data_IF_756691555764
#
_entry.id   IF_756691555764
#
_cell.length_a   1.000
_cell.length_b   1.000
_cell.length_c   1.000
_cell.angle_alpha   90.00
_cell.angle_beta   90.00
_cell.angle_gamma   90.00
#
_symmetry.space_group_name_H-M   'P 1'
#
loop_
_entity.id
_entity.type
_entity.pdbx_description
1 polymer ?
#
# COMPACT_ATOMS: atom_id res chain seq x y z
N UNK A 1 -33.22 -77.17 57.93
CA UNK A 1 -31.95 -76.06 57.46
C UNK A 1 -32.02 -74.55 58.29
N UNK A 2 -31.07 -74.78 59.65
CA UNK A 2 -30.87 -73.58 60.32
C UNK A 2 -32.04 -72.83 61.06
N UNK A 3 -32.21 -73.51 61.95
CA UNK A 3 -31.73 -72.40 63.91
C UNK A 3 -32.14 -71.51 63.65
N UNK A 4 -32.59 -70.95 64.80
CA UNK A 4 -32.77 -70.78 66.22
C UNK A 4 -31.53 -69.20 66.75
N UNK A 5 -31.36 -68.79 67.59
CA UNK A 5 -32.24 -68.11 68.80
C UNK A 5 -32.07 -66.76 69.12
N UNK A 6 -32.70 -65.57 69.52
CA UNK A 6 -32.93 -64.65 70.71
C UNK A 6 -31.79 -64.47 71.89
N UNK A 7 -30.90 -63.45 71.69
CA UNK A 7 -32.09 -62.07 72.35
C UNK A 7 -31.12 -60.83 72.59
N UNK A 8 -31.64 -59.87 73.58
CA UNK A 8 -31.05 -59.00 74.05
C UNK A 8 -30.89 -57.65 73.90
N UNK A 9 -31.70 -56.35 73.69
CA UNK A 9 -31.27 -55.26 74.17
C UNK A 9 -29.82 -55.13 75.14
N UNK A 10 -29.87 -53.42 75.40
CA UNK A 10 -29.36 -52.57 75.85
C UNK A 10 -27.65 -51.73 75.76
N UNK A 11 -27.89 -50.21 75.45
CA UNK A 11 -27.01 -49.38 75.82
C UNK A 11 -25.51 -49.44 75.75
N UNK A 12 -25.36 -48.43 74.83
CA UNK A 12 -24.31 -47.16 75.25
C UNK A 12 -22.80 -47.42 74.97
N UNK A 13 -22.26 -46.58 74.78
CA UNK A 13 -22.14 -44.79 74.83
C UNK A 13 -21.07 -44.41 73.62
N UNK A 14 -21.78 -43.23 72.43
CA UNK A 14 -21.19 -42.09 72.43
C UNK A 14 -19.81 -41.75 72.13
N UNK A 15 -19.57 -40.98 70.70
CA UNK A 15 -18.81 -39.82 70.93
C UNK A 15 -19.76 -38.99 69.56
N UNK A 16 -19.35 -37.98 69.84
CA UNK A 16 -19.59 -36.43 68.67
C UNK A 16 -19.19 -36.03 68.33
N UNK A 17 -19.21 -35.76 66.94
CA UNK A 17 -18.52 -34.30 66.30
C UNK A 17 -18.95 -34.35 64.66
N UNK A 18 -19.78 -34.38 64.82
CA UNK A 18 -19.89 -32.42 64.25
C UNK A 18 -19.98 -31.85 62.59
N UNK A 19 -20.97 -31.62 62.08
CA UNK A 19 -21.15 -30.46 60.89
C UNK A 19 -20.12 -30.67 59.75
N UNK A 20 -19.98 -30.60 58.53
CA UNK A 20 -19.96 -29.78 58.10
C UNK A 20 -19.90 -30.11 56.11
N UNK A 21 -21.34 -29.88 55.62
CA UNK A 21 -21.62 -29.79 54.16
C UNK A 21 -20.16 -29.44 53.70
N UNK A 22 -18.93 -29.82 52.87
CA UNK A 22 -18.09 -28.81 52.54
C UNK A 22 -18.48 -29.32 51.30
N UNK A 23 -19.14 -28.08 50.55
CA UNK A 23 -19.58 -28.10 49.40
C UNK A 23 -17.94 -27.69 47.93
N UNK A 24 -17.38 -28.66 48.15
CA UNK A 24 -16.18 -28.25 47.17
C UNK A 24 -16.36 -28.36 45.05
N UNK A 25 -16.85 -26.69 45.77
CA UNK A 25 -16.28 -25.91 44.43
C UNK A 25 -16.82 -24.66 44.32
N UNK A 26 -15.72 -23.46 44.08
CA UNK A 26 -15.40 -23.12 42.89
C UNK A 26 -13.88 -23.00 41.89
N UNK A 27 -13.77 -23.43 41.40
CA UNK A 27 -12.16 -23.44 40.65
C UNK A 27 -12.62 -24.12 39.20
N UNK A 28 -13.80 -23.97 38.96
CA UNK A 28 -14.27 -24.21 37.44
C UNK A 28 -15.17 -22.82 37.36
N UNK A 29 -15.41 -21.78 37.98
CA UNK A 29 -16.09 -20.30 37.36
C UNK A 29 -14.89 -19.60 36.70
N UNK A 30 -13.51 -19.64 37.17
CA UNK A 30 -12.90 -18.66 36.86
C UNK A 30 -12.18 -19.03 35.42
N UNK A 31 -11.99 -20.44 34.62
CA UNK A 31 -11.82 -20.94 33.52
C UNK A 31 -12.52 -20.10 32.63
N UNK A 32 -13.98 -20.75 32.52
CA UNK A 32 -14.79 -20.45 31.50
C UNK A 32 -14.63 -19.17 31.02
N UNK A 33 -14.45 -17.87 32.02
CA UNK A 33 -14.14 -16.31 31.46
C UNK A 33 -13.03 -15.89 30.51
N UNK A 34 -11.97 -17.06 31.03
CA UNK A 34 -10.66 -16.94 30.21
C UNK A 34 -10.57 -16.97 29.30
N UNK A 35 -11.48 -18.41 28.86
CA UNK A 35 -11.18 -19.35 27.80
C UNK A 35 -12.02 -18.54 26.63
N UNK A 36 -13.59 -18.34 27.04
CA UNK A 36 -14.65 -17.21 26.43
C UNK A 36 -13.84 -15.94 25.65
N UNK A 37 -13.03 -15.03 26.40
CA UNK A 37 -12.21 -13.89 26.12
C UNK A 37 -11.00 -14.53 25.08
N UNK A 38 -9.97 -15.54 25.43
CA UNK A 38 -9.39 -15.45 24.15
C UNK A 38 -9.75 -16.15 22.88
N UNK A 39 -11.25 -16.94 23.07
CA UNK A 39 -11.84 -17.02 21.76
C UNK A 39 -12.71 -16.17 21.19
N UNK A 40 -13.29 -15.05 22.10
CA UNK A 40 -13.34 -13.49 21.23
C UNK A 40 -12.26 -12.78 21.11
N UNK A 41 -11.22 -12.44 21.33
CA UNK A 41 -10.21 -12.17 21.04
C UNK A 41 -9.46 -12.31 19.37
N UNK A 42 -9.08 -14.41 19.55
CA UNK A 42 -9.39 -14.40 18.03
C UNK A 42 -10.09 -14.59 17.00
N UNK A 43 -11.10 -14.88 17.84
CA UNK A 43 -12.08 -14.11 16.57
C UNK A 43 -12.10 -12.72 16.11
N UNK A 44 -11.61 -11.78 16.88
CA UNK A 44 -12.06 -10.62 16.73
C UNK A 44 -10.33 -10.34 15.90
N UNK A 45 -9.11 -10.97 16.20
CA UNK A 45 -8.02 -10.85 14.89
C UNK A 45 -8.37 -11.38 13.50
N UNK A 46 -9.51 -12.40 13.44
CA UNK A 46 -9.49 -12.94 12.56
C UNK A 46 -10.52 -12.38 11.57
N UNK A 47 -11.25 -11.54 12.28
CA UNK A 47 -12.16 -10.78 11.09
C UNK A 47 -11.39 -9.39 11.09
N UNK A 48 -10.38 -8.87 12.14
CA UNK A 48 -9.71 -7.67 11.43
C UNK A 48 -8.93 -8.22 10.28
N UNK A 49 -7.95 -9.95 10.40
CA UNK A 49 -7.30 -10.13 9.42
C UNK A 49 -8.19 -10.26 8.02
N UNK A 50 -9.39 -10.45 7.82
CA UNK A 50 -10.54 -10.34 7.26
C UNK A 50 -10.49 -9.05 6.57
N UNK A 51 -11.12 -8.20 7.03
CA UNK A 51 -11.04 -6.74 7.04
C UNK A 51 -9.48 -6.13 6.10
N UNK A 52 -8.72 -6.47 6.44
CA UNK A 52 -7.37 -5.83 5.90
C UNK A 52 -6.87 -6.85 4.89
N UNK A 53 -7.76 -7.90 4.45
CA UNK A 53 -7.11 -8.60 3.27
C UNK A 53 -8.25 -7.67 2.13
N UNK A 54 -9.41 -7.36 2.75
CA UNK A 54 -10.65 -7.19 1.55
C UNK A 54 -9.97 -5.66 1.40
N UNK A 55 -9.68 -4.98 2.06
CA UNK A 55 -8.52 -3.86 1.38
C UNK A 55 -7.33 -3.77 0.88
N UNK A 56 -6.66 -4.77 1.58
CA UNK A 56 -5.75 -4.91 0.24
C UNK A 56 -6.38 -5.42 -1.51
N UNK A 57 -7.30 -6.05 -1.51
CA UNK A 57 -8.38 -6.38 -2.49
C UNK A 57 -8.39 -5.66 -3.09
N UNK A 58 -9.05 -3.91 -2.54
CA UNK A 58 -9.95 -2.92 -2.74
C UNK A 58 -8.18 -2.08 -3.81
N UNK A 59 -6.96 -2.32 -2.99
CA UNK A 59 -5.36 -1.32 -3.18
C UNK A 59 -5.35 -1.99 -5.13
N UNK A 60 -5.14 -3.55 -4.50
CA UNK A 60 -5.11 -4.28 -5.89
C UNK A 60 -5.81 -3.97 -7.24
N UNK A 61 -6.77 -3.80 -6.86
CA UNK A 61 -8.05 -3.11 -7.86
C UNK A 61 -8.14 -1.83 -8.85
N UNK A 62 -7.35 -0.80 -7.78
CA UNK A 62 -6.95 0.17 -8.10
C UNK A 62 -5.60 0.56 -8.45
N UNK A 63 -4.99 -0.76 -8.67
CA UNK A 63 -3.16 -0.72 -8.87
C UNK A 63 -2.24 -0.28 -8.00
N UNK A 64 -2.64 0.35 -6.36
CA UNK A 64 -1.86 0.05 -5.87
C UNK A 64 -1.55 -1.03 -5.16
N UNK A 65 -0.45 -1.48 -5.88
CA UNK A 65 0.35 -2.79 -5.54
C UNK A 65 1.29 -2.63 -4.40
N UNK A 66 1.36 -1.55 -3.61
CA UNK A 66 2.12 -1.01 -2.43
C UNK A 66 1.33 -1.27 -1.11
N UNK A 67 0.39 -0.30 -1.14
CA UNK A 67 -0.56 -0.63 -0.59
C UNK A 67 -1.44 -1.58 -0.18
N UNK A 68 -1.80 -2.54 -1.10
CA UNK A 68 -2.11 -4.19 -1.29
C UNK A 68 -0.95 -5.21 -0.90
N UNK A 69 0.23 -4.99 -0.83
CA UNK A 69 1.33 -5.98 -0.25
C UNK A 69 1.10 -5.59 0.81
N UNK A 70 1.43 -4.24 1.66
CA UNK A 70 1.00 -3.87 3.38
C UNK A 70 0.09 -4.35 3.76
N UNK A 71 -1.11 -4.35 3.19
CA UNK A 71 -2.74 -5.04 3.80
C UNK A 71 -2.26 -6.54 4.24
N UNK A 72 -1.84 -6.68 2.77
CA UNK A 72 -1.80 -8.28 2.85
C UNK A 72 -0.67 -9.21 3.93
N UNK A 73 0.21 -8.56 4.17
CA UNK A 73 1.48 -8.56 4.81
C UNK A 73 0.81 -8.41 6.32
N UNK A 74 -0.33 -7.15 6.60
CA UNK A 74 -0.76 -7.31 7.74
C UNK A 74 -1.84 -8.10 8.07
N UNK A 75 -2.54 -8.23 7.72
CA UNK A 75 -3.47 -9.47 7.39
C UNK A 75 -2.88 -10.97 7.60
N UNK A 76 -1.93 -11.27 7.07
CA UNK A 76 -0.78 -12.44 7.87
C UNK A 76 -0.51 -12.21 9.44
N UNK A 77 -0.21 -11.29 8.88
CA UNK A 77 0.49 -11.14 10.86
C UNK A 77 -0.35 -11.03 11.71
N UNK A 78 -1.74 -10.64 11.69
CA UNK A 78 -2.84 -10.69 12.82
C UNK A 78 -3.41 -11.49 12.66
N UNK A 79 -3.46 -12.27 11.11
CA UNK A 79 -4.15 -13.84 11.58
C UNK A 79 -3.63 -14.51 12.45
N UNK A 80 -4.66 -15.10 13.93
CA UNK A 80 -4.03 -16.47 14.68
C UNK A 80 -3.95 -17.52 14.05
N UNK A 81 -2.61 -18.21 14.55
CA UNK A 81 -2.23 -19.62 14.09
C UNK A 81 -2.74 -20.03 14.74
N UNK A 82 -2.93 -21.71 13.83
CA UNK A 82 -3.39 -22.92 14.73
C UNK A 82 -4.32 -23.36 12.89
N UNK A 83 -4.76 -24.63 12.99
CA UNK A 83 -5.38 -25.31 12.34
C UNK A 83 -6.47 -24.86 11.55
N UNK A 84 -7.49 -24.15 12.28
CA UNK A 84 -8.64 -23.36 12.09
C UNK A 84 -8.45 -21.95 11.08
N UNK A 85 -7.38 -21.84 10.81
CA UNK A 85 -6.91 -20.54 9.87
C UNK A 85 -6.14 -21.32 8.94
N UNK A 86 -5.43 -22.19 8.96
CA UNK A 86 -4.89 -22.69 7.99
C UNK A 86 -5.32 -21.91 6.60
N UNK A 87 -6.28 -22.59 6.51
CA UNK A 87 -7.14 -22.49 5.18
C UNK A 87 -7.04 -21.09 4.86
N UNK A 88 -7.27 -20.04 5.55
CA UNK A 88 -7.31 -18.83 5.24
C UNK A 88 -6.05 -18.15 4.94
N UNK A 89 -5.10 -18.53 5.93
CA UNK A 89 -3.56 -18.19 5.60
C UNK A 89 -3.25 -18.45 4.68
N UNK A 90 -3.22 -19.52 3.79
CA UNK A 90 -2.94 -20.06 2.55
C UNK A 90 -3.37 -19.43 1.20
N UNK A 91 -4.86 -18.67 1.57
CA UNK A 91 -5.23 -17.82 0.79
C UNK A 91 -4.83 -16.27 0.56
N UNK A 92 -4.45 -15.86 2.02
CA UNK A 92 -3.61 -14.16 1.78
C UNK A 92 -2.43 -14.52 1.86
N UNK A 93 -1.83 -15.51 1.69
CA UNK A 93 -0.42 -15.61 0.77
C UNK A 93 -0.29 -15.96 -0.11
N UNK A 94 -1.35 -16.40 -0.72
CA UNK A 94 -1.61 -16.31 -2.54
C UNK A 94 -1.64 -14.81 -2.57
N UNK A 95 -2.49 -14.70 -2.50
CA UNK A 95 -2.83 -13.05 -2.66
C UNK A 95 -1.70 -12.32 -2.01
N UNK A 96 -0.65 -12.24 -1.17
CA UNK A 96 0.72 -11.45 -1.05
C UNK A 96 1.36 -11.94 -2.45
N UNK A 97 1.46 -13.43 -2.87
CA UNK A 97 2.56 -13.40 -3.53
C UNK A 97 1.75 -12.93 -4.66
N UNK A 98 0.96 -12.95 -5.51
CA UNK A 98 0.10 -11.91 -6.52
C UNK A 98 0.71 -10.74 -6.52
N UNK A 99 0.13 -10.38 -5.24
CA UNK A 99 0.54 -8.87 -5.21
C UNK A 99 1.92 -7.94 -5.49
N UNK A 100 3.02 -9.05 -5.02
CA UNK A 100 4.23 -8.82 -4.62
C UNK A 100 5.05 -9.28 -6.59
N UNK A 101 4.13 -9.86 -7.37
CA UNK A 101 4.45 -10.45 -8.36
C UNK A 101 4.61 -8.48 -9.11
N UNK A 102 3.14 -8.26 -8.98
CA UNK A 102 2.37 -7.01 -9.51
C UNK A 102 3.29 -5.82 -9.73
N UNK A 103 3.12 -5.81 -7.81
CA UNK A 103 4.37 -4.69 -7.24
C UNK A 103 5.59 -4.82 -8.29
N UNK A 104 6.42 -5.77 -8.52
CA UNK A 104 7.44 -5.99 -9.28
C UNK A 104 7.27 -5.73 -10.83
N UNK A 105 6.34 -6.12 -11.24
CA UNK A 105 6.28 -5.39 -12.60
C UNK A 105 5.86 -4.22 -12.53
N UNK A 106 5.10 -3.78 -11.38
CA UNK A 106 5.34 -2.05 -11.60
C UNK A 106 6.58 -1.09 -11.53
N UNK A 107 7.58 -1.80 -10.64
CA UNK A 107 8.92 -1.38 -10.86
C UNK A 107 9.54 -1.89 -12.65
N UNK A 108 9.82 -2.69 -12.65
CA UNK A 108 10.62 -3.01 -13.68
C UNK A 108 9.75 -1.91 -15.28
N UNK A 109 8.52 -1.55 -14.84
CA UNK A 109 8.01 -0.81 -15.99
C UNK A 109 8.87 1.10 -15.56
N UNK A 110 9.14 1.29 -14.61
CA UNK A 110 9.81 2.34 -14.09
C UNK A 110 11.24 2.54 -13.79
N UNK A 111 11.88 1.40 -14.31
CA UNK A 111 13.71 1.43 -13.95
C UNK A 111 13.84 0.16 -12.37
N UNK A 112 13.22 0.13 -12.27
CA UNK A 112 13.47 -0.05 -10.32
C UNK A 112 13.67 -2.07 -10.57
N UNK A 113 14.91 -2.02 -11.47
CA UNK A 113 15.09 -3.70 -11.68
C UNK A 113 15.72 -4.73 -10.75
N UNK A 114 16.47 -3.97 -9.56
CA UNK A 114 17.34 -4.30 -8.45
C UNK A 114 16.04 -4.82 -7.64
N UNK A 115 15.07 -4.07 -7.40
CA UNK A 115 13.95 -4.08 -6.37
C UNK A 115 13.09 -5.25 -7.03
N UNK A 116 12.40 -4.78 -8.43
CA UNK A 116 11.67 -5.56 -9.56
C UNK A 116 12.19 -6.75 -8.96
N UNK A 117 13.70 -7.44 -8.97
CA UNK A 117 13.98 -8.63 -8.97
C UNK A 117 14.16 -9.21 -7.51
N UNK A 118 14.47 -8.20 -6.00
CA UNK A 118 14.10 -8.83 -4.94
C UNK A 118 12.87 -9.30 -4.55
N UNK A 119 11.60 -8.81 -5.10
CA UNK A 119 10.39 -8.99 -4.58
C UNK A 119 10.05 -10.27 -5.19
N UNK A 120 10.55 -10.62 -6.86
CA UNK A 120 10.16 -11.70 -7.01
C UNK A 120 11.22 -13.33 -6.73
N UNK A 121 12.10 -12.54 -6.19
CA UNK A 121 12.76 -13.69 -5.36
C UNK A 121 12.77 -14.02 -4.02
N UNK A 122 12.07 -12.98 -3.35
CA UNK A 122 10.74 -13.52 -2.23
C UNK A 122 10.06 -14.27 -2.04
N UNK A 123 9.24 -14.15 -3.53
CA UNK A 123 8.05 -15.12 -4.14
C UNK A 123 8.61 -16.41 -3.93
N UNK A 124 9.74 -16.29 -4.71
CA UNK A 124 10.20 -17.74 -4.85
C UNK A 124 10.85 -18.42 -3.89
N UNK A 125 11.72 -17.40 -2.74
CA UNK A 125 12.06 -18.32 -1.74
C UNK A 125 10.46 -19.13 -0.71
N UNK A 126 9.28 -18.42 -0.56
CA UNK A 126 8.46 -19.03 -0.06
C UNK A 126 7.40 -19.88 -0.95
N UNK A 127 7.69 -19.83 -2.03
CA UNK A 127 6.60 -20.73 -3.16
C UNK A 127 7.71 -21.08 -4.47
N UNK A 128 8.75 -21.89 -4.40
CA UNK A 128 9.62 -21.84 -5.71
C UNK A 128 8.91 -22.21 -6.70
N UNK A 129 7.76 -22.51 -6.96
CA UNK A 129 6.82 -23.10 -7.89
C UNK A 129 5.74 -21.91 -8.52
N UNK A 130 6.17 -20.98 -7.82
CA UNK A 130 5.66 -19.71 -8.70
C UNK A 130 6.11 -19.48 -10.26
N UNK A 131 5.16 -19.66 -11.35
CA UNK A 131 5.71 -20.06 -12.88
C UNK A 131 5.64 -18.13 -12.95
N UNK A 132 4.79 -17.46 -12.28
CA UNK A 132 4.50 -16.00 -12.69
C UNK A 132 6.08 -15.28 -11.82
N UNK A 133 6.06 -15.55 -11.40
CA UNK A 133 7.32 -14.72 -10.88
C UNK A 133 8.58 -15.71 -11.52
N UNK A 134 8.75 -16.81 -11.66
CA UNK A 134 10.19 -17.15 -12.51
C UNK A 134 9.78 -16.58 -13.73
N UNK A 135 8.65 -16.05 -14.26
CA UNK A 135 8.68 -15.52 -15.81
C UNK A 135 9.10 -14.16 -15.82
N UNK A 136 8.59 -13.59 -14.65
CA UNK A 136 8.72 -11.65 -14.36
C UNK A 136 10.71 -12.12 -14.56
N UNK A 137 11.00 -12.63 -13.58
CA UNK A 137 12.39 -12.88 -13.77
C UNK A 137 13.15 -12.66 -14.92
N UNK A 138 12.87 -14.05 -15.48
CA UNK A 138 13.38 -14.03 -17.34
C UNK A 138 13.19 -12.76 -18.23
N UNK A 139 11.91 -11.95 -17.85
CA UNK A 139 11.74 -10.86 -18.23
C UNK A 139 12.43 -9.07 -17.98
N UNK A 140 13.02 -9.66 -16.67
CA UNK A 140 13.84 -8.32 -16.38
C UNK A 140 15.08 -8.98 -17.18
N UNK A 141 15.54 -10.05 -17.20
CA UNK A 141 16.76 -10.45 -18.34
C UNK A 141 16.99 -10.52 -19.34
N UNK A 142 15.84 -10.64 -19.92
CA UNK A 142 15.39 -10.39 -21.68
C UNK A 142 15.90 -8.33 -21.61
N UNK A 143 17.14 -8.33 -22.47
CA UNK A 143 17.36 -6.72 -22.64
C UNK A 143 16.26 -6.40 -23.92
N UNK A 144 15.73 -7.42 -24.61
CA UNK A 144 14.56 -6.63 -25.99
C UNK A 144 13.69 -6.44 -25.09
N UNK A 145 12.78 -7.30 -23.67
CA UNK A 145 11.70 -6.16 -22.86
C UNK A 145 11.97 -5.41 -21.78
N UNK A 146 13.07 -5.15 -21.10
CA UNK A 146 13.83 -4.60 -20.16
C UNK A 146 14.68 -3.84 -20.99
N UNK A 147 14.99 -2.42 -21.05
CA UNK A 147 15.99 -1.88 -21.63
C UNK A 147 16.69 -1.43 -20.58
N UNK A 148 17.68 -2.03 -20.80
CA UNK A 148 19.06 -1.70 -19.76
C UNK A 148 19.81 -0.34 -19.27
N UNK A 149 19.36 0.43 -20.53
CA UNK A 149 19.54 1.92 -20.19
C UNK A 149 18.40 2.85 -19.46
N UNK A 150 17.19 2.28 -19.50
CA UNK A 150 15.87 2.75 -18.25
C UNK A 150 16.42 2.56 -16.86
N UNK A 151 16.75 3.94 -16.43
CA UNK A 151 16.44 4.07 -15.25
C UNK A 151 15.54 5.03 -14.29
N UNK A 152 15.10 4.43 -13.19
CA UNK A 152 14.45 5.03 -12.45
C UNK A 152 14.78 6.30 -12.28
N UNK A 153 15.39 7.17 -12.20
CA UNK A 153 16.19 8.31 -12.22
C UNK A 153 15.56 9.49 -13.41
N UNK A 154 15.94 8.38 -14.25
CA UNK A 154 15.65 8.77 -15.68
C UNK A 154 13.79 9.02 -15.85
N UNK A 155 13.08 7.78 -15.45
CA UNK A 155 11.27 7.56 -15.52
C UNK A 155 10.84 9.11 -14.15
N UNK A 156 11.92 8.99 -13.51
CA UNK A 156 11.20 10.53 -12.66
C UNK A 156 11.51 11.72 -13.24
N UNK A 157 13.28 11.78 -14.05
CA UNK A 157 12.90 12.92 -14.79
C UNK A 157 12.29 13.09 -16.16
N UNK A 158 11.75 12.19 -16.73
CA UNK A 158 10.53 12.50 -17.63
C UNK A 158 9.42 12.95 -16.91
N UNK A 159 9.28 12.29 -16.23
CA UNK A 159 7.70 13.12 -15.66
C UNK A 159 7.65 14.25 -14.99
N UNK A 160 8.48 14.80 -14.44
CA UNK A 160 9.12 16.31 -13.49
C UNK A 160 9.21 17.26 -14.91
N UNK A 161 9.72 16.76 -16.26
CA UNK A 161 10.24 17.47 -17.39
C UNK A 161 8.55 17.32 -18.00
N UNK A 162 7.73 16.45 -18.17
CA UNK A 162 6.53 16.54 -18.31
C UNK A 162 5.09 18.11 -17.60
N UNK A 163 5.68 17.59 -16.35
CA UNK A 163 4.89 18.48 -15.30
C UNK A 163 5.76 19.66 -15.69
N UNK A 164 6.50 19.72 -15.76
CA UNK A 164 7.04 21.45 -15.86
C UNK A 164 6.64 22.10 -17.13
N UNK A 165 6.78 21.02 -18.36
CA UNK A 165 6.05 21.74 -19.22
C UNK A 165 4.64 21.90 -19.74
N UNK A 166 3.56 20.92 -18.62
CA UNK A 166 2.26 21.53 -18.90
C UNK A 166 1.99 22.96 -18.07
N UNK A 167 2.47 22.89 -16.43
CA UNK A 167 2.46 24.21 -16.10
C UNK A 167 3.15 25.28 -16.75
N UNK A 168 4.60 24.93 -17.46
CA UNK A 168 4.48 26.56 -18.23
C UNK A 168 3.80 26.19 -19.04
N UNK A 169 3.32 25.56 -19.83
CA UNK A 169 2.13 25.99 -21.23
C UNK A 169 1.17 26.42 -20.61
N UNK A 170 0.77 25.90 -18.98
CA UNK A 170 -0.87 26.79 -18.56
C UNK A 170 -0.58 28.33 -17.91
N UNK A 171 0.49 28.62 -17.43
CA UNK A 171 1.38 29.92 -17.33
C UNK A 171 1.52 30.70 -18.45
N UNK A 172 1.78 30.18 -19.85
CA UNK A 172 1.77 30.89 -21.07
C UNK A 172 0.72 31.60 -21.56
N UNK A 173 -0.63 30.50 -20.87
CA UNK A 173 -2.23 30.69 -21.85
C UNK A 173 -2.54 31.80 -21.11
N UNK A 174 -1.96 32.01 -19.31
CA UNK A 174 -2.79 32.72 -18.42
C UNK A 174 -2.09 34.20 -18.66
N UNK A 175 -1.50 34.75 -19.75
CA UNK A 175 -0.47 35.35 -20.13
C UNK A 175 0.61 35.82 -18.91
N UNK A 176 1.06 34.54 -17.84
CA UNK A 176 1.51 34.62 -16.82
C UNK A 176 3.12 34.44 -16.71
N UNK A 177 4.07 35.41 -17.73
CA UNK A 177 4.99 34.91 -18.69
C UNK A 177 6.21 34.64 -17.86
N UNK A 178 6.34 35.29 -16.75
CA UNK A 178 8.04 35.09 -15.92
C UNK A 178 7.59 33.74 -15.16
N UNK A 179 6.01 33.13 -14.78
CA UNK A 179 6.51 32.04 -14.22
C UNK A 179 6.25 30.91 -15.58
N UNK A 180 5.95 30.96 -16.17
CA UNK A 180 6.32 30.29 -17.62
C UNK A 180 7.02 30.10 -17.37
N UNK A 181 8.26 31.40 -17.81
CA UNK A 181 9.68 31.41 -17.47
C UNK A 181 10.46 30.26 -17.37
N UNK A 182 9.85 30.32 -15.99
CA UNK A 182 10.63 29.98 -14.68
C UNK A 182 10.54 28.34 -14.73
N UNK A 183 8.77 28.21 -15.22
CA UNK A 183 9.07 26.45 -15.48
C UNK A 183 9.74 25.86 -16.30
N UNK A 184 9.43 26.80 -17.79
CA UNK A 184 10.71 26.47 -18.62
C UNK A 184 11.99 26.15 -18.65
N UNK A 185 12.47 26.96 -17.58
CA UNK A 185 14.01 26.69 -17.39
C UNK A 185 14.45 25.74 -16.71
N UNK A 186 12.73 25.74 -15.33
CA UNK A 186 12.78 24.05 -14.61
C UNK A 186 13.06 22.75 -15.29
N UNK A 187 12.24 23.15 -16.76
CA UNK A 187 12.79 21.79 -17.77
C UNK A 187 14.10 21.47 -18.23
N UNK A 188 14.58 22.81 -18.75
CA UNK A 188 16.01 23.02 -19.36
C UNK A 188 17.15 22.75 -18.07
N UNK A 189 16.78 22.66 -16.61
CA UNK A 189 17.99 22.47 -15.88
C UNK A 189 17.66 20.65 -15.75
N UNK A 190 16.67 19.85 -16.00
CA UNK A 190 16.42 18.28 -16.17
C UNK A 190 17.07 18.09 -17.36
N UNK A 191 16.63 18.55 -18.53
CA UNK A 191 16.87 18.35 -19.96
C UNK A 191 17.35 19.39 -20.39
N UNK A 192 18.87 19.62 -20.65
CA UNK A 192 19.06 20.51 -21.36
C UNK A 192 18.91 20.85 -23.06
N UNK A 193 18.47 19.49 -23.69
CA UNK A 193 18.44 19.56 -24.80
C UNK A 193 16.35 19.29 -24.76
N UNK A 194 15.68 19.89 -24.21
CA UNK A 194 14.42 19.94 -24.51
C UNK A 194 13.94 20.93 -25.76
N UNK A 195 13.64 20.16 -26.57
CA UNK A 195 12.89 21.21 -27.65
C UNK A 195 11.71 22.17 -27.32
N UNK A 196 10.82 21.09 -26.45
CA UNK A 196 9.48 21.82 -26.44
C UNK A 196 9.39 23.16 -25.34
N UNK A 197 10.67 23.08 -24.35
CA UNK A 197 10.94 24.03 -23.53
C UNK A 197 11.58 25.16 -23.94
N UNK A 198 12.94 25.53 -25.04
CA UNK A 198 13.11 26.20 -25.96
C UNK A 198 12.45 26.66 -26.76
N UNK A 199 11.18 26.13 -27.21
CA UNK A 199 10.22 26.64 -28.36
C UNK A 199 9.22 27.91 -27.24
N UNK A 200 8.85 27.02 -26.56
CA UNK A 200 8.30 27.76 -25.24
C UNK A 200 8.83 29.35 -25.21
N UNK A 201 10.13 29.28 -24.60
CA UNK A 201 10.15 30.24 -24.28
C UNK A 201 11.29 31.48 -25.38
N UNK A 202 11.47 30.70 -26.70
CA UNK A 202 10.99 31.69 -27.40
C UNK A 202 8.99 32.27 -28.34
N UNK A 203 8.36 31.20 -28.25
CA UNK A 203 6.82 32.01 -28.11
C UNK A 203 7.38 32.86 -27.06
N UNK A 204 7.28 32.88 -25.85
CA UNK A 204 6.67 33.85 -24.94
C UNK A 204 7.88 35.18 -25.45
N UNK A 205 8.97 35.00 -25.61
CA UNK A 205 9.61 35.99 -26.02
C UNK A 205 9.21 37.19 -27.44
N UNK A 206 8.41 36.16 -28.31
CA UNK A 206 7.38 37.17 -29.35
C UNK A 206 6.50 37.91 -28.75
N UNK A 207 5.36 36.93 -28.13
CA UNK A 207 4.35 37.85 -27.14
C UNK A 207 4.95 38.74 -26.50
N UNK A 208 5.50 38.63 -25.66
CA UNK A 208 6.27 40.13 -24.87
C UNK A 208 6.69 41.68 -25.99
N UNK A 209 7.61 40.34 -27.25
CA UNK A 209 7.66 41.42 -27.92
C UNK A 209 6.22 42.61 -28.58
N UNK A 210 5.41 42.04 -29.00
CA UNK A 210 4.34 41.89 -30.05
C UNK A 210 3.69 43.17 -29.00
N UNK A 211 3.36 42.90 -27.63
CA UNK A 211 2.84 43.01 -26.67
C UNK A 211 3.46 44.43 -26.53
N UNK A 212 4.43 44.75 -26.72
CA UNK A 212 5.31 46.02 -26.10
C UNK A 212 5.43 46.93 -27.48
N UNK A 213 5.24 46.14 -28.58
CA UNK A 213 5.53 46.99 -29.80
C UNK A 213 3.47 47.90 -29.91
N UNK A 214 2.43 47.05 -29.58
CA UNK A 214 1.23 47.24 -29.78
C UNK A 214 1.21 48.50 -28.50
N UNK A 215 1.83 48.18 -27.14
CA UNK A 215 1.16 49.41 -26.54
C UNK A 215 2.08 50.85 -26.73
N UNK A 216 3.55 51.18 -27.36
CA UNK A 216 4.31 51.38 -27.78
C UNK A 216 3.46 52.56 -28.95
N UNK A 217 3.23 51.75 -29.51
CA UNK A 217 2.24 52.18 -30.43
C UNK A 217 0.87 52.98 -30.46
N UNK A 218 0.04 52.40 -29.37
CA UNK A 218 -0.74 52.70 -29.00
C UNK A 218 -0.52 54.22 -28.34
N UNK A 219 0.62 54.23 -27.19
CA UNK A 219 1.20 55.34 -26.51
C UNK A 219 1.42 56.62 -27.41
N UNK A 220 2.03 56.35 -28.65
CA UNK A 220 2.70 57.40 -29.35
C UNK A 220 1.38 58.03 -30.36
N UNK A 221 0.34 57.06 -30.89
CA UNK A 221 -1.02 57.74 -31.22
C UNK A 221 -1.70 58.13 -30.66
N UNK A 222 -2.13 58.25 -29.21
CA UNK A 222 -2.76 59.00 -28.09
C UNK A 222 -1.91 60.75 -28.15
N UNK A 223 -0.76 60.42 -28.13
CA UNK A 223 0.19 61.80 -28.09
C UNK A 223 0.18 62.47 -29.12
N UNK A 224 -0.23 61.94 -30.31
CA UNK A 224 -0.38 62.39 -31.44
C UNK A 224 -1.79 63.12 -31.44
N UNK A 225 -2.66 62.50 -31.08
CA UNK A 225 -3.87 63.00 -31.02
C UNK A 225 -4.28 64.23 -30.49
N UNK A 226 -3.28 64.12 -29.49
CA UNK A 226 -3.06 65.44 -28.62
C UNK A 226 -3.04 66.76 -28.76
N UNK A 227 -1.85 66.83 -29.30
CA UNK A 227 -1.15 67.65 -30.52
C UNK A 227 -2.05 68.43 -31.36
N UNK A 228 -2.86 67.09 -32.24
CA UNK A 228 -3.30 67.83 -33.09
C UNK A 228 -5.10 68.01 -32.94
N UNK A 229 -5.40 68.31 -31.69
CA UNK A 229 -6.67 68.63 -31.21
C UNK A 229 -6.13 70.53 -30.58
#
# INVERSE_FOLDING_TARGET
MHSATRPTNRTARALTLSLGLLTLAPTVAFSQGIEEREITRRAEATREAERLLDDGRKAYAQGDYEEAVQSYQSALSTLPGGFATESRRRVMEQHLADGTVALAQSYRRVGKYTEARDKLEGVLTVDPNNQLARQELEYLDDPIRTNPALDYTHTQNVDKVRRHLYTAEGYKNLALYDKAIAEYENVLRIDPYNSAARRGLEGISKLKSDYYMAAYDETRARLLAQVDA
#
